data_IF_142386865198
#
_entry.id   IF_142386865198
#
_cell.length_a   1.000
_cell.length_b   1.000
_cell.length_c   1.000
_cell.angle_alpha   90.00
_cell.angle_beta   90.00
_cell.angle_gamma   90.00
#
_symmetry.space_group_name_H-M   'P 1'
#
loop_
_entity.id
_entity.type
_entity.pdbx_description
1 polymer ?
#
# COMPACT_ATOMS: atom_id res chain seq x y z
N UNK A 1 -11.39 1.20 3.93
CA UNK A 1 -10.37 0.49 2.96
C UNK A 1 -10.39 -0.06 1.81
N UNK A 2 -11.68 -0.15 1.31
CA UNK A 2 -11.24 -1.00 0.01
C UNK A 2 -12.34 -0.02 -1.30
N UNK A 3 -11.38 1.02 -1.38
CA UNK A 3 -11.04 1.51 -2.40
C UNK A 3 -10.90 0.72 -4.20
N UNK A 4 -12.01 0.43 -5.02
CA UNK A 4 -11.89 -0.30 -5.88
C UNK A 4 -10.75 0.12 -6.99
N UNK A 5 -10.59 1.72 -6.75
CA UNK A 5 -9.44 2.13 -7.57
C UNK A 5 -8.33 2.24 -7.51
N UNK A 6 -8.01 1.59 -5.92
CA UNK A 6 -6.68 1.67 -5.80
C UNK A 6 -6.01 0.18 -5.29
N UNK A 7 -7.06 -0.67 -5.14
CA UNK A 7 -6.97 -2.32 -4.83
C UNK A 7 -5.94 -2.98 -5.90
N UNK A 8 -6.79 -2.62 -7.10
CA UNK A 8 -6.13 -3.39 -8.18
C UNK A 8 -4.33 -3.08 -7.91
N UNK A 9 -3.84 -1.95 -7.69
CA UNK A 9 -2.68 -1.89 -7.66
C UNK A 9 -1.30 -3.15 -6.43
N UNK A 10 -2.27 -2.99 -5.59
CA UNK A 10 -1.95 -3.88 -4.45
C UNK A 10 -1.63 -5.33 -4.78
N UNK A 11 -2.68 -6.17 -5.79
CA UNK A 11 -2.95 -7.08 -6.42
C UNK A 11 -1.72 -7.36 -7.30
N UNK A 12 -1.85 -6.48 -8.22
CA UNK A 12 -1.27 -6.51 -9.45
C UNK A 12 0.23 -6.14 -9.34
N UNK A 13 0.45 -5.26 -8.42
CA UNK A 13 1.94 -4.73 -8.54
C UNK A 13 1.82 -3.44 -9.67
N UNK A 14 2.86 -3.34 -9.86
CA UNK A 14 3.79 -1.78 -10.64
C UNK A 14 4.09 -2.45 -11.93
N UNK A 15 3.54 -1.86 -12.92
CA UNK A 15 3.99 -1.93 -14.37
C UNK A 15 5.79 -1.37 -14.69
N UNK A 16 6.67 -2.58 -14.75
CA UNK A 16 8.16 -2.46 -14.52
C UNK A 16 8.00 -1.95 -16.49
N UNK A 17 9.09 -0.89 -17.36
CA UNK A 17 9.17 -0.46 -18.51
C UNK A 17 10.33 -1.93 -19.11
N UNK A 18 10.24 -1.90 -20.01
CA UNK A 18 11.23 -2.84 -20.55
C UNK A 18 12.73 -2.38 -20.46
N UNK A 19 13.78 -3.36 -20.71
CA UNK A 19 15.42 -2.98 -20.83
C UNK A 19 15.46 -1.64 -21.96
N UNK A 20 14.88 -1.44 -23.16
CA UNK A 20 14.30 -1.07 -24.12
C UNK A 20 13.50 -0.17 -24.21
N UNK A 21 12.80 0.98 -23.26
CA UNK A 21 11.43 1.20 -23.44
C UNK A 21 11.63 2.46 -24.24
N UNK A 22 10.29 2.23 -25.26
CA UNK A 22 9.74 2.90 -25.94
C UNK A 22 9.20 4.65 -25.33
N UNK A 23 9.14 5.35 -25.65
CA UNK A 23 8.46 6.84 -25.14
C UNK A 23 6.90 6.35 -24.47
N UNK A 24 6.32 5.85 -24.71
CA UNK A 24 4.93 5.37 -24.36
C UNK A 24 5.26 4.17 -22.96
N UNK A 25 5.82 3.17 -23.15
CA UNK A 25 6.04 2.12 -22.38
C UNK A 25 6.69 3.09 -21.04
N UNK A 26 7.18 3.70 -21.34
CA UNK A 26 8.05 5.01 -20.19
C UNK A 26 6.81 5.60 -19.41
N UNK A 27 6.06 6.03 -19.88
CA UNK A 27 5.48 6.48 -19.16
C UNK A 27 4.41 6.24 -18.66
N UNK A 28 4.10 4.67 -19.19
CA UNK A 28 3.35 3.99 -18.86
C UNK A 28 3.53 3.29 -16.87
N UNK A 29 5.15 2.73 -17.34
CA UNK A 29 5.85 2.61 -15.89
C UNK A 29 5.78 3.86 -14.52
N UNK A 30 6.05 4.98 -15.81
CA UNK A 30 6.22 5.97 -14.01
C UNK A 30 4.83 6.52 -14.10
N UNK A 31 3.79 6.51 -14.86
CA UNK A 31 2.32 6.68 -14.34
C UNK A 31 1.85 5.49 -13.09
N UNK A 32 2.59 4.45 -13.61
CA UNK A 32 2.23 3.31 -12.59
C UNK A 32 2.64 3.50 -11.23
N UNK A 33 4.23 3.43 -11.09
CA UNK A 33 4.86 3.97 -10.01
C UNK A 33 4.42 5.60 -9.10
N UNK A 34 3.62 6.19 -9.67
CA UNK A 34 3.09 7.05 -9.19
C UNK A 34 1.78 7.19 -8.55
N UNK A 35 1.03 6.06 -8.99
CA UNK A 35 0.09 5.67 -8.73
C UNK A 35 0.30 4.62 -7.46
N UNK A 36 1.52 3.60 -7.31
CA UNK A 36 1.68 2.79 -6.62
C UNK A 36 2.25 3.53 -5.33
N UNK A 37 2.94 4.95 -5.50
CA UNK A 37 3.56 6.08 -4.40
C UNK A 37 2.08 6.16 -3.55
N UNK A 38 1.17 7.13 -4.30
CA UNK A 38 -0.09 6.98 -3.95
C UNK A 38 -0.92 6.06 -3.00
N UNK A 39 -0.84 4.75 -3.22
CA UNK A 39 -1.22 3.64 -2.44
C UNK A 39 -0.29 4.04 -1.43
N UNK A 40 0.81 3.27 -1.27
CA UNK A 40 1.84 3.50 -0.35
C UNK A 40 1.58 5.00 1.01
N UNK A 41 1.59 5.52 -0.06
CA UNK A 41 0.85 7.07 1.18
C UNK A 41 -0.41 6.64 1.68
N UNK A 42 -1.67 6.41 1.38
CA UNK A 42 -2.97 5.57 1.55
C UNK A 42 -2.40 4.92 2.85
N UNK A 43 -1.96 3.60 2.22
CA UNK A 43 -1.50 2.29 3.43
C UNK A 43 -0.81 3.07 4.88
N UNK A 44 -0.01 3.93 4.38
CA UNK A 44 0.83 4.60 5.77
C UNK A 44 -0.29 5.63 6.53
N UNK A 45 -1.05 5.99 5.98
CA UNK A 45 -1.89 7.10 6.90
C UNK A 45 -3.19 5.96 7.43
N UNK A 46 -3.75 4.97 6.73
CA UNK A 46 -4.50 4.13 7.55
C UNK A 46 -3.83 3.59 8.69
N UNK A 47 -2.15 3.33 9.06
CA UNK A 47 -1.08 2.70 10.43
C UNK A 47 -1.49 4.57 10.54
N UNK A 48 -2.29 4.77 11.70
CA UNK A 48 -2.06 5.50 12.51
C UNK A 48 -1.19 5.48 13.84
N UNK A 49 -0.61 6.49 14.87
CA UNK A 49 -0.02 6.41 15.89
C UNK A 49 -0.35 5.10 16.58
N UNK A 50 -1.83 5.06 16.90
CA UNK A 50 -2.33 4.34 18.20
C UNK A 50 -2.17 2.80 17.49
N UNK A 51 -2.46 2.55 15.99
CA UNK A 51 -1.99 1.38 15.16
C UNK A 51 -0.71 1.42 16.19
N UNK A 52 0.60 2.14 15.49
CA UNK A 52 1.83 1.55 16.10
C UNK A 52 2.01 1.28 17.38
N UNK A 53 1.57 2.16 18.34
CA UNK A 53 1.50 2.08 19.76
C UNK A 53 0.95 0.68 19.79
N UNK A 54 -0.10 0.04 19.54
CA UNK A 54 -0.86 -1.45 19.55
C UNK A 54 0.07 -2.30 19.10
N UNK A 55 0.67 -1.84 18.13
CA UNK A 55 1.91 -3.39 17.39
C UNK A 55 3.03 -3.52 18.67
N UNK A 56 3.24 -2.05 18.98
CA UNK A 56 4.78 -2.02 19.62
C UNK A 56 4.28 -2.30 21.33
N UNK A 57 3.27 -2.24 21.58
CA UNK A 57 2.26 -2.89 23.03
C UNK A 57 2.02 -3.96 23.34
N UNK A 58 1.82 -5.23 22.24
CA UNK A 58 1.44 -6.08 22.12
C UNK A 58 1.75 -7.23 21.84
N UNK A 59 2.26 -8.62 22.90
CA UNK A 59 3.11 -9.73 22.39
C UNK A 59 2.82 -10.25 21.18
N UNK A 60 1.85 -10.56 20.67
CA UNK A 60 1.42 -11.75 19.91
C UNK A 60 0.46 -10.95 18.79
N UNK A 61 0.97 -11.59 17.30
CA UNK A 61 -0.16 -11.10 16.25
C UNK A 61 -1.53 -11.19 16.61
N UNK A 62 -2.46 -11.88 17.43
CA UNK A 62 -3.32 -12.03 18.08
C UNK A 62 -3.96 -11.03 18.33
N UNK A 63 -2.98 -10.50 19.95
CA UNK A 63 -3.66 -9.61 20.90
C UNK A 63 -3.24 -8.03 19.73
N UNK A 64 -2.32 -8.13 18.98
CA UNK A 64 -2.68 -6.78 17.94
C UNK A 64 -3.88 -6.75 17.13
N UNK A 65 -4.38 -7.70 16.37
CA UNK A 65 -5.20 -8.32 15.47
C UNK A 65 -7.08 -7.95 16.50
N UNK A 66 -6.98 -8.70 18.01
CA UNK A 66 -8.06 -8.37 18.85
C UNK A 66 -8.20 -6.78 19.15
N UNK A 67 -7.12 -6.27 19.13
CA UNK A 67 -6.58 -4.46 19.93
C UNK A 67 -7.51 -3.92 18.38
N UNK A 68 -7.39 -4.37 17.28
CA UNK A 68 -7.59 -3.40 16.36
C UNK A 68 -8.94 -3.50 15.82
N UNK A 69 -9.47 -4.73 16.04
CA UNK A 69 -11.05 -5.29 15.88
C UNK A 69 -11.85 -4.20 16.95
N UNK A 70 -11.34 -4.04 17.84
CA UNK A 70 -12.49 -3.35 18.82
C UNK A 70 -12.03 -2.08 19.21
N UNK A 71 -11.35 -1.09 17.99
CA UNK A 71 -11.11 0.49 17.46
C UNK A 71 -12.25 0.25 16.43
#
# INVERSE_FOLDING_TARGET
LRSKEIWHLVENGVTAAPANPTAEQLAAATASNLADLKVKNYLFQAIDRSIMETILNRTTAKDIWDAMKRK
#
